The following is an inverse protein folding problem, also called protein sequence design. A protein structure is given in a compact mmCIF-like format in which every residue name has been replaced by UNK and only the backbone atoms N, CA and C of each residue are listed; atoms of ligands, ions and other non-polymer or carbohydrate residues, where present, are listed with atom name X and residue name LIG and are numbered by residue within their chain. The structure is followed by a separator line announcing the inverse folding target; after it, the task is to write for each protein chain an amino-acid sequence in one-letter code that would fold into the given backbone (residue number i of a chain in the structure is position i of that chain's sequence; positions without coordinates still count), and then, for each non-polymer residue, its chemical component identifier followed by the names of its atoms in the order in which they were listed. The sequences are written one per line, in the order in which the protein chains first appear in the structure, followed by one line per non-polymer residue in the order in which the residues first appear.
data_IF_959471628866
#
_entry.id   IF_959471628866
#
_cell.length_a   1.000
_cell.length_b   1.000
_cell.length_c   1.000
_cell.angle_alpha   90.00
_cell.angle_beta   90.00
_cell.angle_gamma   90.00
#
_symmetry.space_group_name_H-M   'P 1'
#
loop_
_entity.id
_entity.type
_entity.pdbx_description
1 polymer ?
#
# COMPACT_ATOMS: atom_id res chain seq x y z
N UNK A 1 -1.50 -1.81 -4.12
CA UNK A 1 -0.36 -2.40 -5.14
C UNK A 1 0.05 -3.35 -4.59
N UNK A 2 0.28 -4.66 -5.18
CA UNK A 2 0.49 -5.94 -5.19
C UNK A 2 -0.90 -6.89 -5.21
N UNK A 3 -0.30 -8.45 -5.39
CA UNK A 3 -1.02 -9.22 -5.10
C UNK A 3 -1.40 -10.09 -4.31
N UNK A 4 -0.20 -10.38 -3.29
CA UNK A 4 0.72 -11.19 -2.42
C UNK A 4 -0.53 -11.23 -1.00
N UNK A 5 -0.53 -12.11 -0.48
CA UNK A 5 -0.97 -12.22 1.36
C UNK A 5 -1.58 -11.33 1.81
N UNK A 6 -0.84 -9.93 2.15
CA UNK A 6 -0.96 -8.93 3.09
C UNK A 6 -2.11 -8.14 1.91
N UNK A 7 -1.98 -8.21 0.82
CA UNK A 7 -3.09 -7.51 -0.37
C UNK A 7 -4.82 -8.05 0.10
N UNK A 8 -4.97 -9.02 0.14
CA UNK A 8 -5.85 -9.71 0.51
C UNK A 8 -6.80 -9.68 2.07
N UNK A 9 -5.64 -9.71 3.18
CA UNK A 9 -6.30 -8.83 4.10
C UNK A 9 -6.50 -7.31 4.04
N UNK A 10 -5.54 -6.31 3.78
CA UNK A 10 -5.96 -5.41 3.22
C UNK A 10 -7.82 -5.46 2.33
N UNK A 11 -7.64 -5.89 1.31
CA UNK A 11 -8.85 -6.18 0.44
C UNK A 11 -9.94 -6.45 1.30
N UNK A 12 -10.28 -7.48 2.13
CA UNK A 12 -11.11 -7.77 3.33
C UNK A 12 -11.42 -6.82 4.23
N UNK A 13 -10.46 -5.95 4.70
CA UNK A 13 -11.09 -4.80 5.90
C UNK A 13 -11.62 -3.76 4.47
N UNK A 14 -11.31 -3.67 3.26
CA UNK A 14 -11.84 -2.26 2.69
C UNK A 14 -13.37 -3.08 1.92
N UNK A 15 -13.43 -4.20 2.28
CA UNK A 15 -14.62 -5.06 1.24
C UNK A 15 -15.55 -4.85 2.51
N UNK A 16 -15.51 -5.03 3.85
CA UNK A 16 -16.06 -5.33 4.57
C UNK A 16 -16.75 -3.84 5.04
N UNK A 17 -15.83 -2.35 4.50
CA UNK A 17 -16.19 -1.07 4.89
C UNK A 17 -16.99 -0.68 3.29
N UNK A 18 -17.12 -1.60 2.97
CA UNK A 18 -17.68 -0.99 1.12
C UNK A 18 -16.85 -0.30 0.40
N UNK A 19 -15.66 0.17 0.87
CA UNK A 19 -14.57 1.00 0.36
C UNK A 19 -14.46 0.16 -1.09
N UNK A 20 -14.56 0.98 -2.15
CA UNK A 20 -14.48 0.35 -3.78
C UNK A 20 -12.64 0.66 -3.81
N UNK A 21 -12.36 -0.16 -4.30
CA UNK A 21 -11.11 -0.66 -4.76
C UNK A 21 -10.65 -1.14 -6.50
N UNK A 22 -9.52 -0.41 -5.95
CA UNK A 22 -8.56 -1.62 -7.58
C UNK A 22 -7.25 -2.52 -6.60
N UNK A 23 -6.79 -3.22 -7.58
CA UNK A 23 -5.61 -3.99 -7.40
C UNK A 23 -4.76 -3.33 -8.02
N UNK A 24 -3.59 -3.54 -8.13
CA UNK A 24 -2.74 -2.96 -9.17
C UNK A 24 -1.42 -4.27 -9.15
N UNK A 25 -0.68 -4.78 -9.70
CA UNK A 25 0.34 -5.60 -10.28
C UNK A 25 0.80 -6.01 -11.70
N UNK A 26 1.70 -6.52 -11.87
CA UNK A 26 2.75 -6.53 -12.93
C UNK A 26 1.78 -8.00 -13.85
N UNK A 27 0.93 -8.25 -13.38
CA UNK A 27 0.26 -9.66 -14.02
C UNK A 27 -1.10 -9.28 -13.60
N UNK A 28 -1.81 -9.10 -14.75
CA UNK A 28 -3.57 -9.15 -14.27
C UNK A 28 -4.17 -10.37 -13.77
N UNK A 29 -4.67 -10.92 -12.65
CA UNK A 29 -4.70 -12.33 -12.27
C UNK A 29 -6.38 -12.05 -12.12
N UNK A 30 -7.03 -11.33 -12.08
CA UNK A 30 -8.12 -10.95 -12.17
C UNK A 30 -8.70 -9.51 -12.47
N UNK A 31 -10.02 -9.39 -13.01
CA UNK A 31 -10.92 -8.77 -14.03
C UNK A 31 -10.55 -7.49 -13.32
N UNK A 32 -10.94 -6.89 -11.64
CA UNK A 32 -10.51 -5.81 -11.24
C UNK A 32 -9.03 -5.44 -11.17
N UNK A 33 -8.47 -5.95 -11.43
CA UNK A 33 -6.68 -5.93 -11.57
C UNK A 33 -6.08 -5.10 -12.74
N UNK A 34 -5.86 -3.57 -12.36
CA UNK A 34 -4.95 -2.61 -13.16
C UNK A 34 -3.38 -3.09 -13.30
N UNK A 35 -3.31 -2.88 -14.11
CA UNK A 35 -1.31 -3.28 -14.59
C UNK A 35 -1.02 -1.73 -14.16
N UNK A 36 0.30 -1.39 -13.90
CA UNK A 36 1.36 -0.34 -13.30
C UNK A 36 0.66 0.65 -14.52
N UNK A 37 1.10 -0.29 -15.56
CA UNK A 37 1.19 1.08 -17.05
C UNK A 37 -0.31 1.74 -17.43
N UNK A 38 -1.71 0.85 -16.47
CA UNK A 38 -3.03 1.81 -16.57
C UNK A 38 -3.27 3.32 -15.44
N UNK A 39 -2.26 2.97 -15.02
CA UNK A 39 -2.16 4.12 -13.81
C UNK A 39 -1.78 5.33 -14.74
N UNK A 40 -1.03 5.52 -15.70
CA UNK A 40 -0.80 6.65 -16.11
C UNK A 40 -2.03 7.57 -16.34
N UNK A 41 -3.22 6.68 -17.32
CA UNK A 41 -4.33 7.37 -17.59
C UNK A 41 -5.23 7.17 -16.48
N UNK A 42 -4.86 6.71 -15.79
CA UNK A 42 -5.95 6.82 -14.35
C UNK A 42 -6.56 8.61 -13.96
N UNK A 43 -7.87 8.81 -14.67
CA UNK A 43 -8.64 9.55 -14.49
C UNK A 43 -9.51 9.58 -13.28
N UNK A 44 -9.83 8.17 -12.23
CA UNK A 44 -10.69 8.27 -11.04
C UNK A 44 -9.62 8.85 -10.01
N UNK A 45 -10.58 9.99 -9.92
CA UNK A 45 -9.88 10.39 -8.07
C UNK A 45 -9.38 9.32 -7.15
N UNK A 46 -8.40 9.29 -6.79
CA UNK A 46 -8.20 8.44 -5.68
C UNK A 46 -7.79 8.72 -4.18
N UNK A 47 -8.14 8.56 -3.26
CA UNK A 47 -7.98 9.19 -1.47
C UNK A 47 -7.07 8.35 -1.23
N UNK A 48 -6.44 7.65 -1.27
CA UNK A 48 -5.85 6.07 -0.72
C UNK A 48 -4.96 5.13 -1.44
N UNK A 49 -3.72 5.04 -1.10
CA UNK A 49 -2.91 3.71 -1.74
C UNK A 49 -2.42 3.42 -1.00
N UNK A 50 -2.25 2.09 -1.07
CA UNK A 50 -1.72 0.96 0.11
C UNK A 50 -0.36 0.31 -1.01
N UNK A 51 0.86 0.42 -0.50
CA UNK A 51 1.86 -0.57 -0.99
C UNK A 51 1.92 -1.71 -0.15
N UNK A 52 1.14 -3.04 -0.60
CA UNK A 52 1.60 -4.56 -0.25
C UNK A 52 2.75 -4.96 -1.15
N UNK A 53 3.29 -4.82 -1.35
CA UNK A 53 4.71 -4.94 -2.33
C UNK A 53 5.86 -5.28 -1.33
N UNK A 54 6.89 -5.84 -1.49
CA UNK A 54 8.21 -5.58 -0.72
C UNK A 54 9.53 -4.81 -1.44
N UNK A 55 8.65 -4.05 -2.44
CA UNK A 55 9.64 -3.23 -3.32
C UNK A 55 9.80 -1.64 -2.32
N UNK A 56 11.37 -1.37 -2.47
CA UNK A 56 11.53 -0.08 -1.09
C UNK A 56 12.19 -0.80 -0.21
N UNK A 57 11.83 -2.17 0.35
CA UNK A 57 12.07 -2.94 1.63
C UNK A 57 13.93 -2.97 1.58
N UNK A 58 14.04 -3.25 2.47
CA UNK A 58 15.52 -3.36 3.05
C UNK A 58 15.76 -5.18 2.62
N UNK A 59 17.09 -5.06 1.43
CA UNK A 59 17.86 -4.11 1.46
C UNK A 59 17.93 -3.39 0.16
N UNK A 60 16.87 -3.93 -0.70
CA UNK A 60 16.56 -3.07 -1.62
C UNK A 60 15.70 -1.53 -1.24
N UNK A 61 16.60 -0.48 -0.66
CA UNK A 61 15.74 0.28 -0.17
C UNK A 61 15.70 2.06 -1.52
N UNK A 62 16.54 1.50 -2.37
CA UNK A 62 16.48 2.34 -3.42
C UNK A 62 15.43 2.18 -4.66
N UNK A 63 15.03 1.01 -4.58
CA UNK A 63 13.36 0.68 -5.02
C UNK A 63 12.62 1.21 -4.95
N UNK A 64 11.53 1.92 -5.83
CA UNK A 64 10.26 2.59 -5.57
C UNK A 64 9.54 1.90 -6.81
N UNK A 65 7.78 1.57 -5.95
CA UNK A 65 7.07 1.57 -7.25
C UNK A 65 6.62 3.12 -8.09
N UNK A 66 6.72 3.20 -8.60
CA UNK A 66 6.15 4.41 -9.40
C UNK A 66 4.69 4.77 -9.50
N UNK A 67 4.50 5.90 -8.73
CA UNK A 67 3.11 6.48 -8.40
C UNK A 67 3.37 7.66 -9.69
N UNK A 68 2.38 7.56 -10.67
CA UNK A 68 1.94 8.73 -11.65
C UNK A 68 1.35 9.72 -11.04
N UNK A 69 2.34 10.95 -11.75
CA UNK A 69 1.80 12.45 -10.64
C UNK A 69 0.70 12.91 -10.67
N UNK A 70 -0.32 12.33 -12.26
CA UNK A 70 -1.71 12.71 -11.87
C UNK A 70 -2.11 12.42 -10.51
N UNK A 71 -1.74 11.07 -10.04
CA UNK A 71 -2.37 11.00 -8.87
C UNK A 71 -1.99 11.19 -7.66
N UNK A 72 -0.93 11.06 -7.86
CA UNK A 72 0.27 12.26 -6.55
C UNK A 72 -0.46 13.52 -6.48
N UNK A 73 -0.62 14.33 -7.41
CA UNK A 73 -1.53 15.44 -7.31
C UNK A 73 -2.78 15.65 -6.89
N UNK A 74 -3.75 14.82 -6.68
CA UNK A 74 -4.67 14.64 -6.13
C UNK A 74 -4.48 14.57 -4.15
N UNK A 75 -2.84 14.53 -4.09
CA UNK A 75 -2.82 14.20 -2.80
C UNK A 75 -3.48 13.59 -1.88
N UNK A 76 -3.21 12.06 -2.52
CA UNK A 76 -3.82 10.81 -1.47
C UNK A 76 -3.08 10.54 -0.59
N UNK A 77 -3.79 9.92 0.82
CA UNK A 77 -3.06 9.29 1.51
C UNK A 77 -2.35 7.88 0.95
N UNK A 78 -0.69 7.82 1.48
CA UNK A 78 -0.22 6.50 1.35
C UNK A 78 0.34 5.98 2.55
N UNK A 79 -0.19 4.88 2.18
CA UNK A 79 0.36 3.38 3.69
C UNK A 79 1.27 2.46 2.76
N UNK A 80 2.56 2.75 3.43
CA UNK A 80 2.96 1.61 2.90
C UNK A 80 3.58 0.44 3.80
N UNK A 81 3.22 -0.57 3.92
CA UNK A 81 3.38 -1.74 4.60
C UNK A 81 4.87 -2.60 4.94
N UNK A 82 5.52 -1.74 4.02
CA UNK A 82 7.08 -1.92 5.11
C UNK A 82 7.28 -1.01 6.08
N UNK A 83 7.69 -1.77 7.10
CA UNK A 83 8.83 -1.25 8.21
C UNK A 83 10.09 -1.23 8.25
N UNK A 84 10.74 -1.82 7.20
CA UNK A 84 12.27 -1.20 7.50
C UNK A 84 12.49 -1.17 6.07
N UNK A 85 13.35 0.19 5.26
CA UNK A 85 13.82 1.34 6.40
C UNK A 85 11.95 1.56 6.83
N UNK A 86 12.34 2.86 7.81
CA UNK A 86 11.30 3.46 8.20
C UNK A 86 10.84 4.65 7.68
N UNK A 87 11.63 5.24 6.61
CA UNK A 87 10.68 5.74 5.36
C UNK A 87 11.31 4.90 3.99
N UNK A 88 10.54 4.80 3.44
CA UNK A 88 10.67 4.26 1.78
C UNK A 88 11.10 5.20 0.92
N UNK A 89 10.88 5.10 -0.06
CA UNK A 89 11.42 6.28 -1.10
C UNK A 89 10.04 6.31 -1.88
N UNK A 90 9.11 5.55 -1.75
CA UNK A 90 7.31 6.08 -2.23
C UNK A 90 6.75 6.71 -1.20
N UNK A 91 7.23 6.37 0.20
CA UNK A 91 6.55 7.84 1.26
C UNK A 91 7.24 9.21 0.69
N UNK A 92 9.22 9.14 0.22
CA UNK A 92 9.48 10.36 0.33
C UNK A 92 9.04 11.10 -0.91
N UNK A 93 8.41 10.33 -2.32
CA UNK A 93 7.88 10.78 -3.33
C UNK A 93 6.46 11.47 -3.61
N UNK A 94 5.52 10.36 -2.36
CA UNK A 94 4.66 10.86 -2.32
C UNK A 94 4.46 12.31 -1.37
N UNK A 95 5.61 12.63 -0.53
CA UNK A 95 5.53 13.63 0.84
C UNK A 95 6.00 14.82 -0.05
N UNK A 96 6.72 14.81 -1.38
CA UNK A 96 7.24 15.43 -2.32
C UNK A 96 5.60 16.14 -2.81
N UNK A 97 4.83 15.50 -3.25
CA UNK A 97 3.44 16.60 -3.49
C UNK A 97 2.55 16.80 -2.49
N UNK A 98 2.95 16.89 -1.02
CA UNK A 98 2.18 17.07 0.15
C UNK A 98 1.58 16.41 0.39
N UNK A 99 1.69 14.52 -0.32
CA UNK A 99 0.67 13.13 0.39
C UNK A 99 1.14 13.36 2.17
N UNK A 100 0.17 12.64 2.54
CA UNK A 100 0.00 12.28 3.52
C UNK A 100 0.91 10.62 4.13
N UNK A 101 2.08 10.36 4.48
CA UNK A 101 2.16 9.25 4.02
C UNK A 101 2.59 8.50 5.43
N UNK A 102 2.98 6.98 5.89
CA UNK A 102 2.72 6.43 6.65
C UNK A 102 3.54 5.15 6.32
N UNK A 103 4.34 4.58 7.38
CA UNK A 103 4.99 3.32 7.47
C UNK A 103 3.98 2.15 7.86
N UNK A 104 4.73 0.66 7.70
CA UNK A 104 4.19 -0.53 8.13
C UNK A 104 4.32 -1.05 9.52
N UNK A 105 4.88 0.07 10.66
CA UNK A 105 5.68 -0.15 11.87
C UNK A 105 4.35 -0.56 12.96
N UNK A 106 3.18 0.24 13.11
CA UNK A 106 2.26 0.30 13.87
C UNK A 106 1.50 -0.86 13.28
N UNK A 107 1.23 -1.39 12.37
CA UNK A 107 0.35 -2.60 11.97
C UNK A 107 1.46 -3.92 12.10
N UNK A 108 2.47 -3.82 12.52
CA UNK A 108 3.21 -5.06 12.99
C UNK A 108 3.79 -4.40 14.58
N UNK A 109 3.30 -3.49 15.30
CA UNK A 109 3.25 -3.53 16.71
C UNK A 109 1.44 -3.98 16.97
N UNK A 110 0.49 -3.57 16.13
CA UNK A 110 -0.85 -3.78 16.61
C UNK A 110 -0.80 -5.27 16.62
N UNK A 111 -0.24 -5.91 15.22
CA UNK A 111 -0.36 -7.70 14.88
C UNK A 111 0.56 -8.31 15.82
N UNK A 112 1.70 -7.95 16.46
CA UNK A 112 1.75 -8.41 17.58
C UNK A 112 1.16 -8.56 18.98
N UNK A 113 0.43 -7.47 19.32
CA UNK A 113 -0.29 -6.90 20.81
C UNK A 113 -1.54 -7.93 20.40
N UNK A 114 -1.88 -8.25 19.19
CA UNK A 114 -2.81 -9.02 19.03
C UNK A 114 -2.89 -10.78 19.15
N UNK A 115 -1.33 -11.09 18.33
CA UNK A 115 -1.90 -12.56 18.72
C UNK A 115 -0.49 -12.33 20.15
N UNK A 116 -0.37 -12.01 21.05
CA UNK A 116 -0.35 -12.29 22.51
C UNK A 116 -1.38 -11.94 23.27
N UNK A 117 -2.28 -11.39 22.89
CA UNK A 117 -3.71 -11.51 23.63
C UNK A 117 -4.07 -12.86 23.27
N UNK A 118 -4.35 -13.64 22.12
CA UNK A 118 -4.75 -14.73 21.61
C UNK A 118 -4.11 -15.72 21.92
N UNK A 119 -2.75 -15.95 22.77
CA UNK A 119 -1.77 -16.37 23.11
C UNK A 119 -2.25 -17.09 24.50
N UNK A 120 -2.48 -15.59 25.32
CA UNK A 120 -3.03 -15.46 26.96
C UNK A 120 -4.05 -16.23 26.84
N UNK A 121 -5.04 -16.07 25.94
CA UNK A 121 -6.32 -16.98 25.76
C UNK A 121 -6.27 -18.90 26.15
N UNK A 122 -5.20 -19.03 25.26
CA UNK A 122 -5.17 -20.80 25.51
C UNK A 122 -4.21 -21.15 26.92
#
# INVERSE_FOLDING_TARGET
MGTGGASLAVAYVLRKFTIPFYFVSRKKHFPSCLHYDDLVNFEKKVSLIINTTPVGMFPNINDSINIPEVILKSRPYVIDLIYNPLETLIMKNAQRYGCFAVNGMDMLKYQAEESWRLWKLC
#
